data_IF_322769267251
#
_entry.id   IF_322769267251
#
_cell.length_a   1.000
_cell.length_b   1.000
_cell.length_c   1.000
_cell.angle_alpha   90.00
_cell.angle_beta   90.00
_cell.angle_gamma   90.00
#
_symmetry.space_group_name_H-M   'P 1'
#
loop_
_entity.id
_entity.type
_entity.pdbx_description
1 polymer ?
#
# COMPACT_ATOMS: atom_id res chain seq x y z
N UNK A 1 -0.42 14.65 -1.68
CA UNK A 1 -0.14 15.87 -2.24
C UNK A 1 -0.80 16.61 -2.78
N UNK A 2 -0.37 16.40 -4.27
CA UNK A 2 -0.67 16.58 -5.53
C UNK A 2 -2.15 16.90 -6.15
N UNK A 3 -2.94 16.12 -5.25
CA UNK A 3 -4.29 16.01 -5.54
C UNK A 3 -5.30 17.09 -4.95
N UNK A 4 -4.57 16.92 -3.77
CA UNK A 4 -4.99 18.52 -2.89
C UNK A 4 -4.40 19.66 -3.11
N UNK A 5 -3.69 19.48 -3.83
CA UNK A 5 -3.21 21.05 -4.02
C UNK A 5 -3.78 21.24 -6.07
N UNK A 6 -4.35 20.10 -6.48
CA UNK A 6 -5.59 20.46 -7.83
C UNK A 6 -6.82 21.17 -7.66
N UNK A 7 -7.52 20.84 -6.29
CA UNK A 7 -9.02 20.88 -5.93
C UNK A 7 -8.81 21.98 -5.13
N UNK A 8 -7.71 22.90 -4.79
CA UNK A 8 -7.71 24.12 -3.74
C UNK A 8 -7.12 25.18 -4.56
N UNK A 9 -7.01 25.12 -5.69
CA UNK A 9 -6.36 26.39 -6.43
C UNK A 9 -5.61 27.18 -5.79
N UNK A 10 -4.40 26.13 -5.52
CA UNK A 10 -2.95 26.86 -4.60
C UNK A 10 -2.13 26.11 -4.66
N UNK A 11 -0.58 26.13 -4.54
CA UNK A 11 0.15 25.47 -4.28
C UNK A 11 0.15 24.86 -3.10
N UNK A 12 0.70 23.71 -2.96
CA UNK A 12 0.63 22.79 -1.24
C UNK A 12 1.38 23.78 -0.88
N UNK A 13 2.11 24.23 -1.05
CA UNK A 13 3.18 25.16 -0.13
C UNK A 13 2.85 26.43 0.07
N UNK A 14 1.43 26.99 -0.62
CA UNK A 14 0.77 28.16 -0.19
C UNK A 14 -0.30 27.94 0.93
N UNK A 15 -0.25 26.59 0.58
CA UNK A 15 -1.53 25.61 1.38
C UNK A 15 -1.11 25.49 3.17
N UNK A 16 0.08 24.84 2.73
CA UNK A 16 1.44 24.76 4.31
C UNK A 16 1.49 26.32 4.94
N UNK A 17 1.75 27.33 4.44
CA UNK A 17 2.25 28.07 4.71
C UNK A 17 0.77 29.00 5.79
N UNK A 18 -0.51 28.67 5.18
CA UNK A 18 -1.47 29.31 5.60
C UNK A 18 -1.92 28.81 7.15
N UNK A 19 -1.98 26.82 7.16
CA UNK A 19 -2.23 25.93 8.27
C UNK A 19 -0.81 25.85 8.48
N UNK A 20 -0.05 26.25 9.37
CA UNK A 20 1.43 25.62 9.77
C UNK A 20 1.38 24.54 10.68
N UNK A 21 2.21 23.45 10.53
CA UNK A 21 1.72 22.60 11.91
C UNK A 21 2.41 22.81 13.01
N UNK A 22 1.85 22.57 14.16
CA UNK A 22 2.44 22.79 15.64
C UNK A 22 2.30 21.93 15.99
N UNK A 23 1.97 20.06 15.33
CA UNK A 23 2.62 19.08 16.21
C UNK A 23 2.84 18.00 15.35
N UNK A 24 3.91 16.89 15.02
CA UNK A 24 4.03 16.05 14.68
C UNK A 24 4.00 14.68 15.28
N UNK A 25 3.29 13.85 15.55
CA UNK A 25 3.35 12.07 15.29
C UNK A 25 3.64 11.09 14.18
N UNK A 26 5.49 11.41 14.23
CA UNK A 26 5.92 10.57 13.38
C UNK A 26 5.74 9.10 13.04
N UNK A 27 5.24 8.73 11.94
CA UNK A 27 4.80 7.06 11.66
C UNK A 27 5.50 6.24 12.43
N UNK A 28 4.52 5.06 12.74
CA UNK A 28 5.17 4.31 13.61
C UNK A 28 4.89 2.88 12.91
N UNK A 29 5.45 1.82 13.02
CA UNK A 29 4.94 0.34 12.85
C UNK A 29 4.01 0.17 13.36
N UNK A 30 4.15 0.17 14.74
CA UNK A 30 3.28 -0.41 15.56
C UNK A 30 1.71 0.07 15.35
N UNK A 31 1.61 1.51 15.72
CA UNK A 31 0.56 2.46 15.22
C UNK A 31 0.17 2.14 13.94
N UNK A 32 1.26 2.01 12.88
CA UNK A 32 0.74 1.77 11.17
C UNK A 32 0.26 3.07 10.80
N UNK A 33 0.76 4.47 11.28
CA UNK A 33 -0.04 5.71 11.62
C UNK A 33 0.70 6.93 11.72
N UNK A 34 0.96 7.53 11.27
CA UNK A 34 1.01 9.19 11.23
C UNK A 34 -0.20 10.17 11.75
N UNK A 35 0.16 11.41 12.23
CA UNK A 35 -0.88 12.23 12.88
C UNK A 35 -0.05 13.33 12.82
N UNK A 36 -0.98 14.51 12.57
CA UNK A 36 -0.34 16.27 12.09
C UNK A 36 -1.08 16.85 13.18
N UNK A 37 -1.07 17.69 13.94
CA UNK A 37 -1.69 18.82 14.29
C UNK A 37 -1.84 20.36 13.65
N UNK A 38 -2.95 20.85 13.18
CA UNK A 38 -2.71 22.23 12.29
C UNK A 38 -3.46 23.18 12.69
N UNK A 39 -3.45 24.56 12.32
CA UNK A 39 -4.32 25.67 12.90
C UNK A 39 -5.12 25.40 11.67
N UNK A 40 -6.62 25.33 11.66
CA UNK A 40 -7.06 25.23 10.37
C UNK A 40 -8.70 26.15 10.80
N UNK A 41 -8.74 27.51 10.29
CA UNK A 41 -9.66 27.75 10.09
C UNK A 41 -10.27 28.53 11.64
N UNK A 42 -9.03 28.98 12.64
CA UNK A 42 -8.70 29.43 13.86
C UNK A 42 -9.56 28.49 14.87
N UNK A 43 -9.26 27.00 14.49
CA UNK A 43 -9.04 25.73 15.57
C UNK A 43 -8.23 24.83 15.08
N UNK A 44 -7.94 24.06 16.06
CA UNK A 44 -6.58 23.14 16.31
C UNK A 44 -7.46 21.70 16.06
N UNK A 45 -6.62 20.91 14.83
CA UNK A 45 -7.45 19.85 14.44
C UNK A 45 -6.22 18.87 14.44
N UNK A 46 -6.36 17.91 14.62
CA UNK A 46 -4.89 16.75 14.18
C UNK A 46 -5.90 16.09 13.27
N UNK A 47 -4.94 15.67 11.83
CA UNK A 47 -4.89 15.12 10.47
C UNK A 47 -4.31 13.72 10.84
N UNK A 48 -5.30 12.56 10.71
CA UNK A 48 -4.01 11.14 10.74
C UNK A 48 -4.40 10.53 9.66
N UNK A 49 -3.31 9.78 8.93
CA UNK A 49 -3.51 8.76 7.98
C UNK A 49 -2.60 7.48 8.40
N UNK A 50 -3.01 6.83 7.69
CA UNK A 50 -2.06 5.25 7.78
C UNK A 50 -3.14 3.78 7.16
N UNK A 51 -2.82 2.54 7.93
CA UNK A 51 -3.48 1.78 7.37
C UNK A 51 -4.78 1.27 7.69
N UNK A 52 -5.65 1.32 6.97
CA UNK A 52 -7.09 1.45 7.36
C UNK A 52 -7.43 0.52 8.73
N UNK A 53 -6.89 -0.82 8.86
CA UNK A 53 -6.96 -1.71 9.78
C UNK A 53 -6.65 -1.19 11.42
N UNK A 54 -5.57 -0.15 11.39
CA UNK A 54 -5.31 0.51 12.41
C UNK A 54 -6.36 1.61 12.75
N UNK A 55 -7.26 2.04 12.85
CA UNK A 55 -8.14 2.64 12.36
C UNK A 55 -10.00 2.53 13.15
N UNK A 56 -9.79 0.92 13.30
CA UNK A 56 -11.68 0.55 14.19
C UNK A 56 -12.17 0.98 14.96
N UNK A 57 -10.78 0.63 15.91
CA UNK A 57 -11.25 1.11 17.44
C UNK A 57 -11.23 2.25 17.80
N UNK A 58 -10.69 2.93 17.44
CA UNK A 58 -10.10 4.65 17.53
C UNK A 58 -11.13 5.79 16.74
N UNK A 59 -12.10 5.07 15.41
CA UNK A 59 -13.18 5.78 14.98
C UNK A 59 -14.12 5.98 15.59
N UNK A 60 -15.10 6.95 16.05
CA UNK A 60 -16.61 7.35 16.43
C UNK A 60 -17.23 7.97 15.47
N UNK A 61 -16.79 8.69 15.08
CA UNK A 61 -17.55 9.17 14.19
C UNK A 61 -17.22 9.66 12.54
N UNK A 62 -17.94 9.80 11.79
CA UNK A 62 -18.13 9.88 10.01
C UNK A 62 -18.69 11.39 9.49
N UNK A 63 -18.28 11.57 8.64
CA UNK A 63 -18.74 12.80 7.65
C UNK A 63 -20.19 11.80 6.96
N UNK A 64 -21.41 12.66 7.21
CA UNK A 64 -22.26 12.16 6.15
C UNK A 64 -23.27 13.72 5.86
N UNK A 65 -23.56 13.67 4.48
CA UNK A 65 -24.10 14.72 4.03
C UNK A 65 -23.34 16.39 4.63
N UNK A 66 -22.57 16.55 4.98
CA UNK A 66 -21.29 17.37 4.97
C UNK A 66 -21.83 17.84 6.71
N UNK A 67 -22.12 16.89 7.66
CA UNK A 67 -22.43 16.75 9.03
C UNK A 67 -21.67 15.70 9.57
N UNK A 68 -20.92 15.87 11.00
CA UNK A 68 -20.10 15.00 11.80
C UNK A 68 -21.05 14.21 12.36
N UNK A 69 -21.39 12.82 12.19
CA UNK A 69 -22.33 12.00 13.00
C UNK A 69 -21.83 10.71 13.31
N UNK A 70 -22.32 10.35 14.44
CA UNK A 70 -21.80 9.02 15.25
C UNK A 70 -21.53 7.37 14.21
N UNK A 71 -20.53 7.41 13.77
CA UNK A 71 -20.34 6.01 13.10
C UNK A 71 -20.86 4.48 13.72
N UNK A 72 -21.53 4.21 13.04
CA UNK A 72 -22.48 3.00 13.62
C UNK A 72 -21.42 1.61 12.60
N UNK A 73 -22.16 0.37 13.09
CA UNK A 73 -21.17 -0.94 12.90
C UNK A 73 -21.39 -1.40 11.34
N UNK A 74 -22.25 -1.02 10.66
CA UNK A 74 -22.60 -1.16 9.21
C UNK A 74 -21.78 -0.59 8.81
N UNK A 75 -21.12 1.02 8.67
CA UNK A 75 -20.40 1.80 8.29
C UNK A 75 -19.01 1.09 8.10
N UNK A 76 -18.61 0.74 9.32
CA UNK A 76 -17.06 -0.19 9.77
C UNK A 76 -16.64 -1.29 8.94
N UNK A 77 -17.86 -2.15 8.16
CA UNK A 77 -18.24 -2.95 7.80
C UNK A 77 -18.04 -2.81 6.06
N UNK A 78 -18.74 -1.44 5.89
CA UNK A 78 -18.68 -0.77 4.18
C UNK A 78 -17.41 -0.46 3.99
N UNK A 79 -16.70 0.17 5.42
CA UNK A 79 -15.06 0.90 4.90
C UNK A 79 -13.90 -0.62 4.93
N UNK A 80 -14.47 -1.63 5.72
CA UNK A 80 -13.71 -3.21 5.35
C UNK A 80 -13.78 -3.67 4.34
N UNK A 81 -14.96 -3.57 3.51
CA UNK A 81 -15.43 -4.08 2.42
C UNK A 81 -14.86 -3.36 1.31
N UNK A 82 -14.83 -2.02 1.14
CA UNK A 82 -14.20 -1.00 0.46
C UNK A 82 -12.61 -1.08 0.03
N UNK A 83 -12.01 -1.65 1.61
CA UNK A 83 -10.63 -1.24 2.14
C UNK A 83 -9.95 -3.01 0.66
N UNK A 84 -11.00 -3.84 1.14
CA UNK A 84 -10.73 -5.22 0.50
C UNK A 84 -10.91 -4.78 -1.04
N UNK A 85 -11.72 -4.41 -1.70
CA UNK A 85 -12.17 -4.15 -3.03
C UNK A 85 -10.89 -3.60 -3.57
N UNK A 86 -10.09 -2.57 -2.77
CA UNK A 86 -9.33 -1.66 -3.79
C UNK A 86 -8.02 -2.56 -3.28
N UNK A 87 -7.79 -3.08 -2.38
CA UNK A 87 -6.73 -3.80 -1.97
C UNK A 87 -6.37 -5.03 -2.91
N UNK A 88 -7.57 -5.26 -3.29
CA UNK A 88 -7.80 -6.30 -4.52
C UNK A 88 -7.75 -6.14 -6.43
N UNK A 89 -7.39 -4.85 -6.58
CA UNK A 89 -7.17 -3.98 -7.20
C UNK A 89 -5.61 -3.11 -7.24
N UNK A 90 -4.91 -3.74 -6.18
CA UNK A 90 -3.04 -3.36 -6.08
C UNK A 90 -2.99 -2.04 -5.65
N UNK A 91 -4.36 -1.69 -5.44
CA UNK A 91 -4.23 -0.90 -4.28
C UNK A 91 -3.70 -0.67 -3.17
N UNK A 92 -2.54 0.58 -2.84
CA UNK A 92 -1.92 0.79 -1.26
C UNK A 92 -3.62 2.11 -0.30
N UNK A 93 -3.59 1.36 0.13
CA UNK A 93 -5.46 1.63 0.96
C UNK A 93 -4.62 2.36 1.80
N UNK A 94 -4.79 4.16 1.97
CA UNK A 94 -4.65 4.65 3.28
C UNK A 94 -5.71 5.70 3.64
N UNK A 95 -6.69 5.36 5.13
CA UNK A 95 -6.85 5.87 5.85
C UNK A 95 -6.73 6.94 5.97
N UNK A 96 -7.88 8.68 5.95
CA UNK A 96 -8.13 9.75 6.61
C UNK A 96 -8.79 10.38 7.48
N UNK A 97 -8.10 10.51 8.74
CA UNK A 97 -9.24 10.65 9.71
C UNK A 97 -8.83 12.28 10.60
N UNK A 98 -9.44 12.74 10.86
CA UNK A 98 -9.44 13.64 12.08
C UNK A 98 -10.02 13.95 13.05
N UNK A 99 -9.36 14.63 13.94
CA UNK A 99 -10.22 15.31 15.35
C UNK A 99 -9.86 16.74 15.45
N UNK A 100 -10.76 17.27 16.48
CA UNK A 100 -10.47 18.80 16.46
C UNK A 100 -9.92 18.15 18.30
N UNK A 101 -9.11 19.23 18.33
CA UNK A 101 -7.85 19.56 19.74
C UNK A 101 -8.69 20.18 20.67
N UNK A 102 -8.77 19.64 21.53
CA UNK A 102 -9.13 20.95 23.02
C UNK A 102 -8.37 21.99 23.39
N UNK A 103 -7.93 22.86 23.74
CA UNK A 103 -7.45 24.06 24.11
C UNK A 103 -6.14 23.60 25.56
N UNK A 104 -6.65 22.21 26.41
CA UNK A 104 -6.18 22.07 27.35
C UNK A 104 -5.32 20.19 27.19
N UNK A 105 -5.59 20.24 25.99
CA UNK A 105 -5.40 18.39 25.86
C UNK A 105 -3.92 18.37 25.83
N UNK A 106 -2.97 17.37 26.15
CA UNK A 106 -1.56 17.32 26.57
C UNK A 106 -0.83 16.39 25.14
N UNK A 107 -0.20 17.48 24.84
CA UNK A 107 0.06 16.52 23.42
C UNK A 107 1.37 15.31 23.50
N UNK A 108 1.73 15.63 24.59
CA UNK A 108 2.80 14.15 25.00
C UNK A 108 1.97 12.88 25.00
N UNK A 109 0.82 12.66 25.60
CA UNK A 109 -0.13 11.57 25.30
C UNK A 109 -0.96 11.54 24.37
N UNK A 110 0.31 10.59 23.74
CA UNK A 110 -0.21 9.99 21.85
C UNK A 110 -1.42 9.36 21.59
N UNK A 111 -1.54 9.00 22.90
CA UNK A 111 -3.44 7.97 23.20
C UNK A 111 -4.63 8.37 22.87
N UNK A 112 -4.45 9.58 24.00
CA UNK A 112 -5.15 9.98 23.63
C UNK A 112 -5.77 10.77 22.63
N UNK A 113 -4.53 11.42 22.31
CA UNK A 113 -4.90 12.55 21.07
C UNK A 113 -4.93 11.60 19.94
N UNK A 114 -4.62 10.52 19.31
CA UNK A 114 -5.20 9.42 18.17
C UNK A 114 -5.92 8.52 18.90
N UNK A 115 -7.23 9.06 19.50
CA UNK A 115 -8.28 8.80 19.48
C UNK A 115 -9.55 9.59 19.23
N UNK A 116 -11.00 8.78 19.25
CA UNK A 116 -12.09 9.42 18.73
C UNK A 116 -12.37 10.18 17.99
N UNK A 117 -11.18 9.29 16.59
CA UNK A 117 -11.35 10.01 15.29
C UNK A 117 -12.74 10.27 14.56
N UNK A 118 -12.64 11.53 14.00
CA UNK A 118 -13.79 11.33 12.53
C UNK A 118 -12.96 10.57 11.25
N UNK A 119 -13.90 9.46 10.51
CA UNK A 119 -13.18 9.01 9.75
C UNK A 119 -13.58 9.47 8.33
N UNK A 120 -12.91 10.43 7.21
CA UNK A 120 -13.00 11.35 6.11
C UNK A 120 -12.80 10.46 4.98
N UNK A 121 -12.53 9.05 4.76
CA UNK A 121 -12.41 8.29 4.16
C UNK A 121 -11.29 7.60 3.80
N UNK A 122 -11.00 7.00 2.76
CA UNK A 122 -9.85 5.99 2.39
C UNK A 122 -9.79 6.50 1.07
N UNK A 123 -8.48 6.49 0.51
CA UNK A 123 -7.83 6.73 -1.00
C UNK A 123 -6.72 5.25 -1.53
N UNK A 124 -6.99 5.09 -2.53
CA UNK A 124 -6.07 3.63 -2.89
C UNK A 124 -5.43 4.80 -3.37
N UNK A 125 -4.24 4.28 -3.41
CA UNK A 125 -2.90 4.37 -4.10
C UNK A 125 -2.39 3.43 -4.79
N UNK A 126 -2.19 3.89 -6.50
CA UNK A 126 -1.78 2.57 -7.13
C UNK A 126 -0.54 2.96 -8.05
N UNK A 127 0.58 2.56 -7.92
CA UNK A 127 1.85 2.89 -8.93
C UNK A 127 1.11 2.08 -10.39
N UNK A 128 0.93 2.17 -11.47
CA UNK A 128 0.43 1.41 -12.42
C UNK A 128 2.03 1.15 -13.60
N UNK A 129 2.08 -0.12 -13.47
CA UNK A 129 3.34 -0.47 -14.57
C UNK A 129 3.72 0.55 -16.21
N UNK A 130 4.65 0.91 -16.22
CA UNK A 130 5.07 1.82 -17.04
C UNK A 130 4.65 1.37 -18.47
N UNK A 131 4.20 2.11 -19.41
CA UNK A 131 3.54 1.86 -20.88
C UNK A 131 4.81 1.28 -21.74
N UNK A 132 6.02 1.54 -21.25
CA UNK A 132 6.98 0.72 -21.90
C UNK A 132 7.06 -1.14 -21.44
N UNK A 133 6.54 -0.92 -20.55
CA UNK A 133 6.88 -2.23 -19.92
C UNK A 133 5.75 -3.30 -20.68
N UNK A 134 4.74 -2.95 -21.06
CA UNK A 134 3.75 -3.40 -21.81
C UNK A 134 4.23 -3.87 -23.05
N UNK A 135 5.35 -3.04 -23.94
CA UNK A 135 5.95 -3.89 -25.28
C UNK A 135 6.80 -4.65 -24.89
N UNK A 136 7.88 -4.06 -24.13
CA UNK A 136 8.69 -5.30 -23.45
C UNK A 136 8.92 -6.54 -22.87
N UNK A 137 7.67 -6.56 -22.58
CA UNK A 137 6.67 -8.14 -22.12
C UNK A 137 6.95 -8.87 -23.32
N UNK A 138 5.78 -7.99 -24.45
CA UNK A 138 4.98 -8.80 -24.68
C UNK A 138 6.04 -9.15 -25.88
N UNK A 139 7.36 -8.20 -26.28
CA UNK A 139 8.69 -8.57 -27.57
C UNK A 139 9.57 -9.89 -26.97
N UNK A 140 9.77 -10.19 -25.29
CA UNK A 140 10.45 -11.34 -24.46
C UNK A 140 9.12 -12.48 -24.79
N UNK A 141 8.08 -12.34 -24.76
CA UNK A 141 7.27 -13.26 -25.15
C UNK A 141 7.27 -13.74 -26.55
N UNK A 142 6.91 -12.91 -27.62
CA UNK A 142 7.30 -13.35 -29.03
C UNK A 142 8.40 -13.86 -29.26
N UNK A 143 9.87 -13.94 -28.32
CA UNK A 143 11.04 -14.33 -28.46
C UNK A 143 10.91 -15.33 -27.81
N UNK A 144 10.22 -15.93 -27.32
CA UNK A 144 9.78 -17.10 -26.41
C UNK A 144 10.67 -17.31 -25.02
N UNK A 145 11.07 -15.94 -24.55
CA UNK A 145 11.55 -15.78 -23.33
C UNK A 145 10.71 -15.48 -22.22
N UNK A 146 10.52 -16.45 -21.29
CA UNK A 146 9.66 -16.67 -20.34
C UNK A 146 9.99 -15.77 -19.18
N UNK A 147 8.95 -14.45 -19.04
CA UNK A 147 9.70 -13.30 -17.83
C UNK A 147 8.53 -13.88 -16.83
N UNK A 148 9.36 -13.95 -15.61
CA UNK A 148 9.19 -13.82 -14.66
C UNK A 148 9.20 -12.36 -12.75
N UNK A 149 8.16 -12.64 -12.51
CA UNK A 149 8.33 -10.71 -11.88
C UNK A 149 8.75 -11.24 -10.41
N UNK A 150 9.81 -10.46 -9.62
CA UNK A 150 10.22 -11.05 -8.31
C UNK A 150 9.84 -9.57 -7.46
N UNK A 151 9.16 -9.41 -6.49
CA UNK A 151 8.83 -8.22 -6.00
C UNK A 151 9.11 -8.46 -4.12
N UNK A 152 8.96 -7.38 -3.56
CA UNK A 152 9.03 -7.00 -2.26
C UNK A 152 7.56 -6.84 -1.89
N UNK A 153 6.71 -6.55 -2.80
CA UNK A 153 4.85 -6.41 -2.65
C UNK A 153 4.49 -7.59 -2.13
N UNK A 154 2.96 -7.05 -1.78
CA UNK A 154 2.01 -8.31 -1.26
C UNK A 154 1.69 -8.92 -1.95
N UNK A 155 1.14 -10.22 -1.54
CA UNK A 155 0.90 -11.34 -3.18
C UNK A 155 -0.05 -10.67 -3.87
N UNK A 156 -1.25 -9.93 -3.19
CA UNK A 156 -2.57 -9.35 -3.73
C UNK A 156 -2.17 -8.63 -4.86
N UNK A 157 -1.12 -7.72 -4.53
CA UNK A 157 -0.80 -6.85 -5.43
C UNK A 157 0.52 -6.99 -6.84
N UNK A 158 1.60 -8.06 -6.03
CA UNK A 158 2.49 -8.89 -7.63
C UNK A 158 1.09 -9.33 -8.50
N UNK A 159 0.02 -9.79 -7.85
CA UNK A 159 -0.94 -11.32 -8.65
C UNK A 159 -1.35 -10.06 -9.59
N UNK A 160 -1.97 -9.05 -8.90
CA UNK A 160 -3.45 -8.01 -10.12
C UNK A 160 -2.08 -7.50 -10.92
N UNK A 161 -1.30 -7.01 -10.57
CA UNK A 161 0.47 -6.60 -11.91
C UNK A 161 0.41 -7.52 -12.77
N UNK A 162 0.74 -8.50 -12.56
CA UNK A 162 1.21 -9.94 -13.20
C UNK A 162 0.06 -10.53 -14.16
N UNK A 163 -0.98 -10.57 -13.70
CA UNK A 163 -2.24 -10.58 -14.74
C UNK A 163 -2.25 -9.31 -15.39
N UNK A 164 -2.20 -8.00 -15.19
CA UNK A 164 -2.68 -6.65 -16.06
C UNK A 164 -1.39 -6.81 -16.87
N UNK A 165 -0.01 -7.27 -16.72
CA UNK A 165 1.27 -7.46 -17.77
C UNK A 165 1.32 -8.68 -18.78
N UNK A 166 -0.04 -9.69 -18.26
CA UNK A 166 0.01 -10.76 -19.46
C UNK A 166 1.12 -11.92 -18.65
N UNK A 167 1.62 -11.25 -17.62
CA UNK A 167 2.95 -12.21 -17.06
C UNK A 167 2.47 -14.21 -16.68
N UNK A 168 1.34 -13.56 -16.11
CA UNK A 168 0.37 -14.97 -16.03
C UNK A 168 -1.13 -14.67 -16.00
N UNK A 169 -1.66 -16.02 -16.02
CA UNK A 169 -2.95 -16.36 -16.05
C UNK A 169 -3.40 -16.59 -14.71
N UNK A 170 -5.33 -15.80 -14.41
CA UNK A 170 -5.65 -15.46 -13.12
C UNK A 170 -6.11 -16.66 -12.48
N UNK A 171 -5.56 -18.22 -12.74
CA UNK A 171 -5.51 -19.52 -12.45
C UNK A 171 -4.08 -19.79 -11.53
N UNK A 172 -3.17 -18.80 -11.70
CA UNK A 172 -1.55 -19.60 -11.66
C UNK A 172 -1.60 -18.33 -10.14
N UNK A 173 -1.38 -18.82 -9.29
CA UNK A 173 -1.27 -17.97 -7.78
C UNK A 173 0.17 -17.50 -7.52
N UNK A 174 0.80 -16.23 -7.03
CA UNK A 174 1.91 -16.14 -6.74
C UNK A 174 2.48 -16.86 -5.78
N UNK A 175 3.58 -17.20 -5.36
CA UNK A 175 4.09 -17.66 -4.52
C UNK A 175 4.99 -16.57 -3.14
N UNK A 176 5.03 -16.79 -2.52
CA UNK A 176 5.29 -15.63 -1.36
C UNK A 176 6.45 -16.67 -0.78
N UNK A 177 7.84 -15.46 -0.99
CA UNK A 177 9.29 -15.53 0.12
C UNK A 177 9.15 -16.57 1.20
N UNK A 178 8.31 -16.50 2.10
CA UNK A 178 7.90 -17.53 2.92
C UNK A 178 7.58 -18.80 2.55
N UNK A 179 6.83 -18.89 1.59
CA UNK A 179 7.09 -20.45 1.30
C UNK A 179 8.07 -20.66 0.42
N UNK A 180 8.78 -20.35 -0.17
CA UNK A 180 10.18 -20.61 -0.78
C UNK A 180 10.99 -21.35 0.45
N UNK A 181 11.13 -21.07 1.44
CA UNK A 181 11.74 -21.09 2.50
C UNK A 181 11.50 -22.96 3.09
N UNK A 182 10.27 -23.24 2.88
CA UNK A 182 9.92 -24.21 3.41
C UNK A 182 9.72 -25.75 1.78
N UNK A 183 10.47 -25.89 0.94
CA UNK A 183 10.86 -26.26 0.01
C UNK A 183 12.45 -26.56 0.19
N UNK A 184 12.52 -27.94 -0.27
CA UNK A 184 13.31 -28.69 -0.84
C UNK A 184 13.98 -27.91 -2.25
N UNK A 185 14.67 -29.22 -2.29
CA UNK A 185 16.20 -28.64 -3.54
C UNK A 185 15.09 -28.76 -4.74
N UNK A 186 14.07 -29.98 -4.63
CA UNK A 186 13.23 -30.29 -5.92
C UNK A 186 12.12 -30.23 -6.49
N UNK A 187 11.28 -29.06 -5.14
CA UNK A 187 10.28 -28.46 -5.49
C UNK A 187 10.40 -27.08 -5.03
N UNK A 188 12.22 -26.59 -5.19
CA UNK A 188 12.27 -25.19 -5.50
C UNK A 188 12.29 -25.36 -6.75
N UNK A 189 13.09 -26.41 -7.68
CA UNK A 189 13.05 -26.29 -9.04
C UNK A 189 11.99 -25.80 -10.04
N UNK A 190 11.21 -27.37 -9.15
CA UNK A 190 9.67 -27.30 -10.11
C UNK A 190 8.85 -25.83 -9.84
N UNK A 191 9.02 -24.98 -8.71
CA UNK A 191 8.51 -24.10 -8.35
C UNK A 191 8.84 -22.93 -9.36
N UNK A 192 10.53 -22.68 -9.28
CA UNK A 192 11.01 -21.92 -9.93
C UNK A 192 10.59 -21.51 -11.42
N UNK A 193 10.36 -23.23 -12.12
CA UNK A 193 9.92 -23.24 -13.55
C UNK A 193 8.60 -22.65 -13.68
N UNK A 194 7.49 -23.07 -12.82
CA UNK A 194 6.15 -23.52 -13.12
C UNK A 194 5.47 -21.84 -12.36
N UNK A 195 6.26 -20.89 -11.86
CA UNK A 195 5.56 -19.87 -11.03
C UNK A 195 5.91 -18.51 -11.15
N UNK A 196 5.38 -17.79 -12.57
CA UNK A 196 5.72 -16.30 -13.04
C UNK A 196 5.80 -15.62 -12.01
N UNK A 197 5.30 -15.00 -10.98
CA UNK A 197 5.00 -14.63 -9.81
C UNK A 197 5.62 -14.75 -8.68
N UNK A 198 6.71 -14.26 -8.08
CA UNK A 198 7.39 -14.36 -6.81
C UNK A 198 6.92 -12.93 -5.84
N UNK A 199 6.25 -12.92 -4.59
CA UNK A 199 5.94 -11.79 -4.04
C UNK A 199 6.50 -11.94 -2.35
N UNK A 200 7.04 -10.57 -1.87
CA UNK A 200 7.69 -10.52 -0.32
C UNK A 200 8.82 -11.36 -0.54
N UNK A 201 9.72 -11.52 -1.78
CA UNK A 201 10.82 -11.99 -1.71
C UNK A 201 12.09 -11.15 -1.54
N UNK A 202 12.94 -11.56 -0.22
CA UNK A 202 13.86 -10.91 0.15
C UNK A 202 15.33 -11.30 -0.96
N UNK A 203 16.56 -10.06 -0.79
CA UNK A 203 16.82 -10.29 -2.16
C UNK A 203 17.71 -11.88 -1.62
N UNK A 204 18.09 -12.64 -0.91
CA UNK A 204 18.39 -13.99 -0.56
C UNK A 204 17.71 -14.71 -1.31
N UNK A 205 16.64 -14.62 -0.95
CA UNK A 205 15.51 -15.37 -1.81
C UNK A 205 15.39 -14.78 -3.93
N UNK A 206 15.34 -13.97 -3.70
CA UNK A 206 16.13 -14.15 -5.36
C UNK A 206 16.70 -14.72 -5.74
N UNK A 207 17.94 -14.44 -5.17
CA UNK A 207 19.30 -15.55 -5.77
C UNK A 207 18.96 -16.99 -5.65
N UNK A 208 18.19 -17.76 -4.86
CA UNK A 208 17.76 -19.03 -4.75
C UNK A 208 16.89 -19.39 -5.58
N UNK A 209 15.72 -18.18 -6.37
CA UNK A 209 15.19 -18.65 -7.69
C UNK A 209 15.68 -18.79 -8.87
N UNK A 210 17.39 -17.71 -9.16
CA UNK A 210 17.89 -18.04 -10.37
C UNK A 210 18.91 -18.59 -10.26
N UNK A 211 19.36 -19.14 -9.09
CA UNK A 211 20.52 -20.25 -8.65
C UNK A 211 19.05 -21.82 -9.40
N UNK A 212 18.08 -21.73 -8.64
CA UNK A 212 17.05 -23.03 -9.10
C UNK A 212 17.10 -22.89 -11.05
N UNK A 213 16.71 -22.32 -11.22
CA UNK A 213 16.38 -21.80 -12.62
C UNK A 213 17.71 -22.35 -13.40
N UNK A 214 18.90 -21.44 -12.99
CA UNK A 214 20.51 -22.11 -13.62
C UNK A 214 20.44 -23.61 -13.71
N UNK A 215 20.39 -24.19 -12.54
CA UNK A 215 20.48 -25.47 -12.17
C UNK A 215 19.61 -26.78 -13.07
N UNK A 216 18.79 -25.90 -13.37
CA UNK A 216 17.83 -26.61 -14.43
C UNK A 216 18.01 -26.14 -15.86
N UNK A 217 19.61 -25.68 -16.19
CA UNK A 217 20.20 -25.01 -17.44
C UNK A 217 19.60 -24.02 -18.01
N UNK A 218 18.72 -23.34 -17.15
CA UNK A 218 18.19 -22.14 -18.37
C UNK A 218 19.34 -20.90 -18.03
N UNK A 219 18.88 -19.85 -19.09
CA UNK A 219 19.57 -18.86 -19.00
C UNK A 219 18.88 -17.69 -18.90
N UNK A 220 19.43 -17.30 -17.47
CA UNK A 220 18.71 -16.33 -16.45
C UNK A 220 19.14 -15.31 -16.49
N UNK A 221 18.33 -13.85 -16.94
CA UNK A 221 18.76 -12.14 -17.09
C UNK A 221 17.88 -12.29 -16.18
N UNK A 222 18.68 -11.17 -15.06
CA UNK A 222 17.84 -10.18 -13.89
C UNK A 222 18.26 -8.85 -13.84
N UNK A 223 16.81 -8.12 -13.65
CA UNK A 223 16.62 -6.47 -14.20
C UNK A 223 15.95 -5.94 -12.94
N UNK A 224 16.51 -5.08 -12.15
CA UNK A 224 16.16 -4.04 -11.30
C UNK A 224 16.91 -2.70 -11.29
N UNK A 225 15.92 -2.00 -10.63
CA UNK A 225 16.67 -0.33 -10.47
C UNK A 225 17.80 0.11 -9.38
N UNK A 226 17.72 -1.76 -8.73
CA UNK A 226 19.23 -1.54 -7.85
C UNK A 226 18.63 -1.31 -6.06
N UNK A 227 17.82 -1.19 -6.00
CA UNK A 227 17.04 -0.90 -4.82
C UNK A 227 16.22 -2.16 -4.19
N UNK A 228 16.12 -2.50 -5.10
CA UNK A 228 15.22 -4.45 -4.42
C UNK A 228 16.28 -5.34 -4.83
#
# INVERSE_FOLDING_TARGET
CAVLGYKINGSVAKFAQRHPRNHEYFFNTERKRMSVIHDYEGEKWLFSKGGAGGYRDLVKWKVSDGEIVKIEDGDIELAVSANKEMASKAMRVIALCARKVGPDEDYEDIDSMESDFIFLGMVGIIDPPRAEVYEAIQKCQDAGIRVKMITGDQQMTAQAIGEELDITSPHIEAVSGSKLLELDEEAMRHTAQNTSIFSRVSPDQKMLIVTALQDDGEVVAMTGDGVN
#
